data_IF_945483866486
#
_entry.id   IF_945483866486
#
_cell.length_a   1.000
_cell.length_b   1.000
_cell.length_c   1.000
_cell.angle_alpha   90.00
_cell.angle_beta   90.00
_cell.angle_gamma   90.00
#
_symmetry.space_group_name_H-M   'P 1'
#
loop_
_entity.id
_entity.type
_entity.pdbx_description
1 polymer ?
#
# COMPACT_ATOMS: atom_id res chain seq x y z
N UNK A 1 41.84 7.70 12.84
CA UNK A 1 41.50 8.78 11.35
C UNK A 1 40.04 9.16 11.61
N UNK A 2 40.15 10.35 11.54
CA UNK A 2 38.65 11.11 11.49
C UNK A 2 38.56 11.74 10.28
N UNK A 3 37.70 10.74 9.91
CA UNK A 3 36.70 10.67 8.25
C UNK A 3 35.88 11.83 8.51
N UNK A 4 36.39 13.00 8.18
CA UNK A 4 35.23 14.32 7.26
C UNK A 4 34.51 13.88 6.35
N UNK A 5 32.88 13.01 6.25
CA UNK A 5 32.00 13.36 5.87
C UNK A 5 31.56 14.53 4.63
N UNK A 6 32.62 14.88 3.95
CA UNK A 6 31.75 15.48 2.42
C UNK A 6 30.58 15.18 2.64
N UNK A 7 29.31 16.23 2.96
CA UNK A 7 28.03 16.42 2.66
C UNK A 7 28.07 16.28 0.76
N UNK A 8 27.57 14.95 0.02
CA UNK A 8 27.06 15.47 -0.94
C UNK A 8 26.04 16.56 -1.42
N UNK A 9 26.01 17.44 -1.24
CA UNK A 9 24.17 18.12 -1.79
C UNK A 9 24.31 17.74 -3.25
N UNK A 10 23.92 16.71 -3.04
CA UNK A 10 23.22 16.67 -4.28
C UNK A 10 22.18 17.46 -5.02
N UNK A 11 22.28 17.96 -5.54
CA UNK A 11 21.54 19.36 -6.37
C UNK A 11 19.78 19.21 -5.83
N UNK A 12 19.28 20.11 -5.24
CA UNK A 12 18.00 19.85 -4.57
C UNK A 12 17.44 20.39 -6.03
N UNK A 13 16.27 19.19 -6.72
CA UNK A 13 15.69 19.80 -7.49
C UNK A 13 15.25 21.15 -7.08
N UNK A 14 15.29 22.15 -8.27
CA UNK A 14 14.87 23.57 -7.79
C UNK A 14 13.36 23.41 -7.70
N UNK A 15 13.08 24.55 -6.59
CA UNK A 15 11.53 24.13 -6.25
C UNK A 15 10.98 24.93 -7.34
N UNK A 16 10.23 24.94 -7.71
CA UNK A 16 9.26 25.78 -9.19
C UNK A 16 8.77 26.76 -8.58
N UNK A 17 8.51 28.17 -9.09
CA UNK A 17 8.25 29.25 -8.30
C UNK A 17 6.91 29.02 -9.15
N UNK A 18 6.31 28.54 -9.52
CA UNK A 18 4.95 28.47 -10.23
C UNK A 18 4.01 27.16 -9.55
N UNK A 19 4.31 26.77 -8.44
CA UNK A 19 3.52 25.33 -7.97
C UNK A 19 2.95 26.48 -6.57
N UNK A 20 1.69 27.04 -6.70
CA UNK A 20 0.69 27.13 -5.27
C UNK A 20 0.67 26.21 -4.02
N UNK A 21 0.66 24.90 -3.97
CA UNK A 21 0.68 24.04 -3.76
C UNK A 21 1.74 22.76 -3.84
N UNK A 22 2.28 23.11 -2.87
CA UNK A 22 3.37 21.61 -3.27
C UNK A 22 3.64 20.99 -1.97
N UNK A 23 4.11 19.34 -2.10
CA UNK A 23 4.87 18.32 -1.02
C UNK A 23 5.78 17.40 -1.50
N UNK A 24 6.20 17.93 -0.97
CA UNK A 24 7.88 16.46 -1.40
C UNK A 24 7.94 15.60 0.03
N UNK A 25 6.76 14.22 -0.30
CA UNK A 25 7.09 13.89 0.87
C UNK A 25 8.27 13.26 1.09
N UNK A 26 9.27 12.93 0.58
CA UNK A 26 10.55 12.51 1.06
C UNK A 26 11.86 13.59 1.19
N UNK A 27 11.54 14.32 0.84
CA UNK A 27 12.19 15.50 1.92
C UNK A 27 12.07 16.12 2.69
N UNK A 28 10.38 16.11 3.07
CA UNK A 28 9.83 16.79 4.08
C UNK A 28 9.63 18.42 3.43
N UNK A 29 9.25 18.59 2.15
CA UNK A 29 9.77 20.06 1.51
C UNK A 29 7.96 20.20 1.42
N UNK A 30 7.13 21.37 1.74
CA UNK A 30 5.90 22.11 1.82
C UNK A 30 5.51 23.33 1.84
N UNK A 31 5.11 23.41 0.77
CA UNK A 31 4.72 24.88 0.35
C UNK A 31 3.24 25.63 0.21
N UNK A 32 2.02 26.45 0.21
CA UNK A 32 0.98 26.50 0.33
C UNK A 32 0.53 26.45 1.63
N UNK A 33 1.24 26.05 2.60
CA UNK A 33 0.37 25.77 3.95
C UNK A 33 0.10 27.13 4.80
N UNK A 34 -0.31 26.79 6.03
CA UNK A 34 -0.29 27.85 6.95
C UNK A 34 1.16 27.86 7.88
N UNK A 35 1.50 26.49 7.72
CA UNK A 35 3.11 26.26 8.88
C UNK A 35 3.83 25.55 8.22
N UNK A 36 4.76 25.41 8.53
CA UNK A 36 5.87 24.49 8.31
C UNK A 36 5.23 23.15 8.47
N UNK A 37 5.21 22.24 7.28
CA UNK A 37 5.29 20.75 7.22
C UNK A 37 4.14 20.02 6.75
N UNK A 38 3.65 18.90 6.91
CA UNK A 38 2.78 18.08 5.85
C UNK A 38 1.48 18.80 6.71
N UNK A 39 0.88 18.65 8.09
CA UNK A 39 -0.33 19.38 8.81
C UNK A 39 -0.22 20.78 8.61
N UNK A 40 0.90 21.51 8.14
CA UNK A 40 0.67 23.05 7.76
C UNK A 40 -0.45 22.82 6.56
N UNK A 41 -0.49 21.99 5.60
CA UNK A 41 -0.52 22.35 4.31
C UNK A 41 -1.68 21.67 4.28
N UNK A 42 -1.93 20.39 4.54
CA UNK A 42 -3.28 19.08 4.60
C UNK A 42 -3.53 18.88 5.92
N UNK A 43 -4.62 18.56 5.68
CA UNK A 43 -4.96 17.99 7.14
C UNK A 43 -5.35 16.60 6.70
N UNK A 44 -4.95 15.65 7.92
CA UNK A 44 -5.27 14.05 7.75
C UNK A 44 -6.21 13.31 8.89
N UNK A 45 -6.54 12.36 8.22
CA UNK A 45 -7.58 11.64 9.13
C UNK A 45 -7.47 10.32 8.79
N UNK A 46 -7.26 9.83 10.18
CA UNK A 46 -7.79 8.29 10.34
C UNK A 46 -7.58 7.59 11.91
N UNK A 47 -8.92 6.88 12.05
CA UNK A 47 -8.72 6.63 13.18
C UNK A 47 -7.66 5.91 13.73
N UNK A 48 -7.75 5.38 14.98
CA UNK A 48 -6.50 4.43 15.30
C UNK A 48 -5.28 4.42 15.25
N UNK A 49 -4.38 3.69 15.55
CA UNK A 49 -2.52 3.55 15.50
C UNK A 49 -2.54 2.99 14.34
N UNK A 50 -1.70 3.10 13.32
CA UNK A 50 -1.51 2.57 12.37
C UNK A 50 0.25 2.11 12.39
N UNK A 51 0.63 1.14 11.38
CA UNK A 51 2.08 0.81 11.93
C UNK A 51 2.64 1.44 10.19
N UNK A 52 4.17 1.49 9.77
CA UNK A 52 4.91 1.61 8.92
C UNK A 52 6.53 1.57 9.76
N UNK A 53 7.26 1.07 8.22
CA UNK A 53 8.52 0.88 8.61
C UNK A 53 9.49 2.40 8.33
N UNK A 54 10.23 2.22 9.26
CA UNK A 54 10.76 3.55 9.64
C UNK A 54 12.55 3.66 8.59
N UNK A 55 13.71 5.01 8.55
CA UNK A 55 14.31 4.98 8.07
C UNK A 55 15.66 3.32 8.82
N UNK A 56 15.33 2.95 9.80
CA UNK A 56 15.93 2.01 10.33
C UNK A 56 15.40 0.52 9.88
N UNK A 57 14.49 0.49 9.73
CA UNK A 57 14.28 -1.25 9.71
C UNK A 57 13.22 -1.18 10.58
N UNK A 58 13.04 -0.31 11.27
CA UNK A 58 11.77 -0.51 13.09
C UNK A 58 10.37 -0.55 12.29
N UNK A 59 9.63 -1.54 12.97
CA UNK A 59 8.27 -1.18 12.83
C UNK A 59 7.77 -0.27 14.16
N UNK A 60 7.97 0.87 13.05
CA UNK A 60 6.92 2.41 14.13
C UNK A 60 5.12 2.43 14.15
N UNK A 61 4.89 3.10 14.85
CA UNK A 61 2.92 3.31 15.05
C UNK A 61 2.63 4.78 15.06
N UNK A 62 2.13 4.87 13.88
CA UNK A 62 2.00 6.51 13.78
C UNK A 62 0.56 6.67 14.61
N UNK A 63 0.37 7.54 15.76
CA UNK A 63 -1.16 7.68 16.44
C UNK A 63 -2.47 7.76 15.92
N UNK A 64 -3.54 8.21 16.09
CA UNK A 64 -4.25 8.93 15.80
C UNK A 64 -4.25 9.98 15.28
N UNK A 65 -4.99 10.40 13.42
CA UNK A 65 -4.72 11.36 13.08
C UNK A 65 -3.47 11.78 12.57
N UNK A 66 -2.34 10.76 13.03
CA UNK A 66 -0.58 11.44 12.63
C UNK A 66 -0.33 11.10 11.18
N UNK A 67 0.04 10.94 10.41
CA UNK A 67 0.22 11.14 8.99
C UNK A 67 1.49 10.14 9.32
N UNK A 68 1.43 9.04 8.65
CA UNK A 68 2.79 7.79 8.63
C UNK A 68 3.78 8.70 7.26
N UNK A 69 4.36 9.70 7.85
CA UNK A 69 5.54 10.16 7.11
C UNK A 69 6.37 9.80 7.14
N UNK A 70 7.67 9.54 6.48
CA UNK A 70 9.39 8.90 6.69
C UNK A 70 8.92 7.57 6.21
N UNK A 71 8.21 6.29 5.71
CA UNK A 71 8.00 5.36 5.31
C UNK A 71 8.95 4.80 4.76
N UNK A 72 9.63 3.92 4.73
CA UNK A 72 10.75 3.33 3.83
C UNK A 72 10.28 2.10 3.24
N UNK A 73 10.91 1.24 2.33
CA UNK A 73 10.61 0.14 1.73
C UNK A 73 11.95 -0.59 1.79
N UNK A 74 12.47 -1.54 1.41
CA UNK A 74 12.86 -2.32 1.18
C UNK A 74 14.23 -2.58 -0.07
N UNK A 75 14.51 -1.71 -0.63
CA UNK A 75 14.64 -1.39 -2.34
C UNK A 75 16.35 -1.42 -2.12
N UNK A 76 16.94 -2.21 -3.33
CA UNK A 76 17.96 -2.19 -3.71
C UNK A 76 18.85 -2.78 -2.30
N UNK A 77 18.98 -3.12 -1.50
CA UNK A 77 19.60 -3.95 -0.15
C UNK A 77 19.86 -2.88 0.73
N UNK A 78 18.89 -1.90 0.66
CA UNK A 78 18.82 -0.61 1.69
C UNK A 78 17.25 -0.60 1.83
N UNK A 79 16.95 0.31 3.38
CA UNK A 79 15.95 1.28 3.50
C UNK A 79 15.21 2.50 3.09
N UNK A 80 14.69 2.04 2.03
CA UNK A 80 14.94 3.79 1.06
C UNK A 80 13.89 4.41 1.20
N UNK A 81 13.64 5.75 1.44
CA UNK A 81 12.41 6.47 2.00
C UNK A 81 11.66 6.58 0.71
N UNK A 82 10.65 6.40 0.49
CA UNK A 82 9.31 6.30 -0.35
C UNK A 82 8.48 7.68 -0.14
N UNK A 83 8.06 8.02 0.81
CA UNK A 83 7.32 9.50 1.48
C UNK A 83 6.20 9.03 2.60
N UNK A 84 5.01 9.71 2.22
CA UNK A 84 3.42 9.20 2.64
C UNK A 84 3.11 7.96 2.31
N UNK A 85 3.00 7.17 3.29
CA UNK A 85 1.87 6.03 3.67
C UNK A 85 0.36 6.30 3.50
N UNK A 86 -0.52 5.91 2.38
CA UNK A 86 -1.64 5.67 2.93
C UNK A 86 -2.44 4.36 2.16
N UNK A 87 -3.36 3.83 3.08
CA UNK A 87 -3.82 2.71 3.24
C UNK A 87 -5.49 2.41 3.52
N UNK A 88 -6.06 1.31 2.86
CA UNK A 88 -7.56 1.40 2.97
C UNK A 88 -7.70 0.84 3.95
N UNK A 89 -8.91 0.46 4.66
CA UNK A 89 -9.13 0.14 6.38
C UNK A 89 -8.72 -1.43 5.81
N UNK A 90 -8.41 -1.98 7.02
CA UNK A 90 -8.12 -3.02 6.99
C UNK A 90 -8.48 -3.75 8.22
N UNK A 91 -8.09 -5.05 8.41
CA UNK A 91 -8.68 -6.09 9.80
C UNK A 91 -8.01 -7.59 9.74
N UNK A 92 -7.19 -7.30 10.28
CA UNK A 92 -6.11 -8.65 10.32
C UNK A 92 -7.06 -9.88 11.32
N UNK A 93 -7.97 -10.38 10.66
CA UNK A 93 -8.69 -11.67 11.10
C UNK A 93 -7.49 -12.78 12.34
N UNK A 94 -6.69 -12.84 12.33
CA UNK A 94 -5.88 -13.36 13.07
C UNK A 94 -5.72 -12.71 14.09
N UNK A 95 -6.01 -13.34 15.54
CA UNK A 95 -6.44 -12.91 17.01
C UNK A 95 -5.01 -12.28 17.47
N UNK A 96 -4.25 -12.86 17.52
CA UNK A 96 -2.80 -13.01 17.63
C UNK A 96 -1.79 -13.06 17.23
N UNK A 97 -1.27 -11.49 16.07
CA UNK A 97 -0.38 -11.28 14.64
C UNK A 97 0.95 -11.90 15.26
N UNK A 98 1.28 -11.73 16.58
CA UNK A 98 2.73 -11.79 16.67
C UNK A 98 2.67 -13.01 17.38
N UNK A 99 3.78 -13.93 16.86
CA UNK A 99 3.69 -15.54 17.26
C UNK A 99 4.31 -15.29 18.93
N UNK A 100 3.98 -16.05 19.56
CA UNK A 100 4.36 -16.09 21.04
C UNK A 100 4.01 -17.95 21.64
N UNK A 101 4.33 -18.29 22.92
CA UNK A 101 4.03 -19.53 23.44
C UNK A 101 2.80 -19.40 23.95
N UNK A 102 2.07 -18.70 24.42
CA UNK A 102 0.47 -18.80 24.97
C UNK A 102 -0.62 -19.20 23.95
N UNK A 103 -0.15 -18.02 22.75
CA UNK A 103 -1.91 -17.96 21.90
C UNK A 103 -1.33 -18.84 20.63
N UNK A 104 -0.36 -18.93 20.58
CA UNK A 104 -0.08 -20.06 19.20
C UNK A 104 -0.02 -21.42 20.02
N UNK A 105 -0.14 -22.20 18.84
CA UNK A 105 -0.41 -24.09 18.93
C UNK A 105 0.67 -24.33 17.64
N UNK A 106 0.71 -25.35 18.45
CA UNK A 106 1.83 -26.95 17.73
C UNK A 106 1.17 -27.59 16.68
N UNK A 107 1.32 -27.81 15.99
CA UNK A 107 1.04 -29.27 14.88
C UNK A 107 2.21 -29.78 14.43
N UNK A 108 2.80 -31.09 15.55
CA UNK A 108 3.37 -31.72 15.49
C UNK A 108 5.04 -31.39 15.87
N UNK A 109 5.16 -29.90 15.89
CA UNK A 109 6.29 -29.35 16.05
C UNK A 109 6.83 -28.85 17.81
N UNK A 110 7.89 -28.69 18.02
CA UNK A 110 8.12 -27.85 19.30
C UNK A 110 8.42 -26.58 19.03
N UNK A 111 8.28 -26.04 19.71
CA UNK A 111 8.35 -24.19 19.79
C UNK A 111 9.11 -23.40 20.85
N UNK A 112 9.83 -22.50 20.94
CA UNK A 112 10.60 -21.89 21.68
C UNK A 112 10.61 -20.47 21.72
N UNK A 113 10.72 -19.76 22.55
CA UNK A 113 10.71 -17.91 22.53
C UNK A 113 11.84 -18.11 21.57
N UNK A 114 12.01 -17.10 20.38
CA UNK A 114 12.86 -16.64 19.67
C UNK A 114 13.94 -15.55 20.30
N UNK A 115 15.41 -15.58 20.42
CA UNK A 115 16.05 -14.63 21.02
C UNK A 115 16.17 -13.15 20.47
N UNK A 116 15.66 -13.31 19.26
CA UNK A 116 15.99 -11.76 18.60
C UNK A 116 14.84 -11.09 18.65
N UNK A 117 14.61 -10.03 17.67
CA UNK A 117 13.67 -9.30 17.08
C UNK A 117 13.23 -9.16 15.71
N UNK A 118 12.51 -9.06 14.94
CA UNK A 118 12.43 -8.73 13.53
C UNK A 118 11.71 -7.52 13.46
N UNK A 119 12.20 -6.01 12.87
CA UNK A 119 11.87 -5.40 12.32
C UNK A 119 11.78 -4.07 14.21
N UNK A 120 12.56 -4.60 14.75
CA UNK A 120 12.63 -4.31 16.28
C UNK A 120 11.53 -4.01 17.23
N UNK A 121 10.39 -5.28 16.44
CA UNK A 121 9.80 -4.82 17.93
C UNK A 121 9.06 -6.87 17.73
N UNK A 122 9.18 -7.65 16.66
CA UNK A 122 8.63 -8.89 17.29
C UNK A 122 9.32 -10.01 17.33
N UNK A 123 9.71 -10.14 18.48
CA UNK A 123 9.85 -11.26 19.28
C UNK A 123 9.87 -12.82 18.97
N UNK A 124 8.68 -13.13 18.33
CA UNK A 124 8.29 -14.26 17.75
C UNK A 124 9.14 -15.57 18.63
N UNK A 125 8.83 -16.88 17.29
CA UNK A 125 9.07 -18.23 18.03
C UNK A 125 9.91 -19.15 17.22
N UNK A 126 10.63 -19.79 17.45
CA UNK A 126 11.22 -20.61 16.78
C UNK A 126 10.81 -21.97 16.69
N UNK A 127 10.43 -22.51 15.26
CA UNK A 127 9.43 -23.98 15.27
C UNK A 127 10.44 -24.36 14.72
N UNK A 128 10.15 -25.76 15.42
CA UNK A 128 11.31 -27.02 15.20
C UNK A 128 10.07 -28.06 14.70
N UNK A 129 10.86 -28.94 13.56
CA UNK A 129 10.42 -30.03 12.93
C UNK A 129 10.83 -31.21 14.28
N UNK A 130 9.57 -32.10 14.28
CA UNK A 130 9.85 -33.40 14.69
C UNK A 130 9.73 -34.57 14.06
N UNK A 131 10.48 -34.08 12.81
CA UNK A 131 10.48 -34.55 11.34
C UNK A 131 9.50 -35.38 10.21
N UNK A 132 8.44 -34.08 10.05
CA UNK A 132 7.66 -34.23 8.89
C UNK A 132 7.26 -32.51 7.90
N UNK A 133 6.84 -32.58 6.96
CA UNK A 133 7.04 -31.57 6.32
C UNK A 133 5.32 -30.90 6.55
N UNK A 134 4.80 -30.89 7.47
CA UNK A 134 3.63 -30.38 7.86
C UNK A 134 3.34 -29.63 8.85
N UNK A 135 4.56 -29.96 9.74
CA UNK A 135 4.70 -29.52 11.39
C UNK A 135 4.29 -27.90 10.97
N UNK A 136 4.45 -27.28 12.28
CA UNK A 136 3.64 -25.87 12.22
C UNK A 136 3.64 -25.30 13.50
N UNK A 137 3.48 -24.25 13.76
CA UNK A 137 2.86 -23.13 14.32
C UNK A 137 1.82 -22.05 13.61
N UNK A 138 0.51 -22.19 14.40
CA UNK A 138 -0.07 -21.24 14.03
C UNK A 138 -1.01 -20.74 15.27
N UNK A 139 -1.62 -19.18 14.98
CA UNK A 139 -2.64 -18.88 16.31
C UNK A 139 -3.53 -20.00 16.49
N UNK A 140 -3.76 -20.18 17.46
CA UNK A 140 -4.96 -21.02 18.31
C UNK A 140 -6.48 -20.79 17.51
N UNK A 141 -6.83 -19.42 17.49
CA UNK A 141 -7.92 -19.41 17.43
C UNK A 141 -8.58 -19.30 15.52
N UNK A 142 -9.47 -20.18 14.71
CA UNK A 142 -9.64 -20.56 13.45
C UNK A 142 -10.22 -18.44 12.74
N UNK A 143 -10.06 -18.98 11.94
CA UNK A 143 -10.70 -17.78 11.26
C UNK A 143 -12.13 -17.86 9.85
N UNK A 144 -12.64 -17.17 9.77
CA UNK A 144 -13.65 -17.56 8.93
C UNK A 144 -13.86 -17.11 7.54
N UNK A 145 -13.54 -17.78 6.74
CA UNK A 145 -13.61 -17.53 5.02
C UNK A 145 -15.10 -17.39 4.26
N UNK A 146 -14.83 -17.15 3.24
CA UNK A 146 -16.01 -17.15 2.49
C UNK A 146 -15.78 -17.82 1.41
N UNK A 147 -15.95 -18.81 0.43
CA UNK A 147 -16.35 -19.00 -1.04
C UNK A 147 -15.66 -18.25 -1.87
N UNK A 148 -15.05 -18.27 -2.75
CA UNK A 148 -14.46 -17.04 -4.02
C UNK A 148 -13.88 -15.80 -3.06
N UNK A 149 -14.07 -15.60 -2.30
CA UNK A 149 -13.45 -14.58 -1.63
C UNK A 149 -11.99 -14.60 -1.15
N UNK A 150 -11.15 -13.24 -1.63
CA UNK A 150 -9.55 -13.29 -1.78
C UNK A 150 -9.11 -12.62 -0.18
N UNK A 151 -8.16 -13.02 -0.25
CA UNK A 151 -7.41 -12.73 1.15
C UNK A 151 -6.08 -12.47 0.91
N UNK A 152 -5.32 -11.52 1.21
CA UNK A 152 -4.17 -11.26 1.29
C UNK A 152 -3.50 -12.10 3.16
N UNK A 153 -2.28 -12.46 2.73
CA UNK A 153 -1.45 -13.15 3.65
C UNK A 153 -0.23 -12.96 4.28
N UNK A 154 -0.31 -12.15 4.74
CA UNK A 154 1.44 -11.38 5.63
C UNK A 154 2.27 -12.16 6.89
N UNK A 155 3.47 -13.00 6.50
CA UNK A 155 4.11 -13.75 7.03
C UNK A 155 5.52 -12.65 7.53
N UNK A 156 5.88 -12.71 8.64
CA UNK A 156 7.36 -12.41 8.55
C UNK A 156 8.00 -13.94 9.92
N UNK A 157 9.66 -13.95 8.91
CA UNK A 157 10.60 -15.39 8.90
C UNK A 157 11.38 -15.12 9.20
N UNK A 158 12.12 -15.74 9.81
CA UNK A 158 13.91 -15.53 9.50
C UNK A 158 14.16 -17.41 9.32
N UNK A 159 14.66 -17.58 8.48
CA UNK A 159 15.36 -18.87 8.11
C UNK A 159 16.14 -19.50 9.34
N UNK A 160 16.19 -20.73 9.59
CA UNK A 160 16.73 -21.14 10.87
C UNK A 160 17.80 -21.97 9.75
N UNK A 161 17.84 -23.52 10.23
CA UNK A 161 18.77 -24.55 9.89
C UNK A 161 17.52 -25.64 8.60
N UNK A 162 16.45 -25.64 8.37
CA UNK A 162 15.66 -25.99 7.16
C UNK A 162 16.27 -25.56 6.12
N UNK A 163 16.14 -23.74 5.67
CA UNK A 163 16.59 -23.58 4.74
C UNK A 163 15.17 -23.26 4.02
N UNK A 164 14.43 -23.73 4.63
CA UNK A 164 12.89 -23.85 4.20
C UNK A 164 11.73 -23.29 4.79
N UNK A 165 10.46 -23.07 4.00
CA UNK A 165 9.08 -22.77 4.87
C UNK A 165 8.28 -23.33 4.13
N UNK A 166 7.45 -22.81 4.87
CA UNK A 166 5.89 -23.40 4.77
C UNK A 166 5.03 -22.14 5.26
N UNK A 167 3.91 -21.73 4.51
CA UNK A 167 3.09 -21.28 5.19
C UNK A 167 1.60 -21.55 4.74
N UNK A 168 0.51 -22.57 5.74
CA UNK A 168 -0.23 -23.34 5.27
C UNK A 168 -1.50 -22.68 5.81
N UNK A 169 -2.49 -23.00 4.75
CA UNK A 169 -4.12 -22.50 5.09
C UNK A 169 -4.64 -23.89 4.74
N UNK A 170 -5.17 -24.24 6.14
CA UNK A 170 -6.38 -25.46 6.11
C UNK A 170 -8.03 -25.10 6.39
N UNK A 171 -8.34 -25.73 5.91
CA UNK A 171 -9.82 -25.35 5.89
C UNK A 171 -9.96 -26.72 6.71
N UNK A 172 -10.90 -26.40 7.93
CA UNK A 172 -11.48 -27.56 8.94
C UNK A 172 -12.43 -27.84 8.40
N UNK A 173 -13.14 -27.17 7.85
CA UNK A 173 -14.61 -28.51 7.05
C UNK A 173 -14.15 -29.37 6.17
N UNK A 174 -13.26 -28.87 5.35
CA UNK A 174 -12.87 -29.54 4.58
C UNK A 174 -11.91 -30.60 4.36
N UNK A 175 -11.09 -30.75 5.53
CA UNK A 175 -9.63 -31.50 5.95
C UNK A 175 -8.86 -31.29 4.79
N UNK A 176 -9.03 -29.86 3.97
CA UNK A 176 -7.84 -29.46 3.15
C UNK A 176 -7.10 -28.80 3.65
N UNK A 177 -6.00 -28.67 2.56
CA UNK A 177 -4.98 -27.81 2.87
C UNK A 177 -4.51 -26.98 1.43
N UNK A 178 -4.14 -25.77 1.46
CA UNK A 178 -3.42 -25.11 0.73
C UNK A 178 -2.03 -24.55 1.42
N UNK A 179 -0.93 -24.69 0.80
CA UNK A 179 0.12 -24.11 1.22
C UNK A 179 1.21 -23.81 0.04
N UNK A 180 1.85 -22.64 0.68
CA UNK A 180 3.35 -21.72 0.11
C UNK A 180 4.24 -22.48 0.99
N UNK A 181 5.11 -23.09 0.17
CA UNK A 181 6.27 -23.65 0.73
C UNK A 181 7.60 -23.79 -0.30
N UNK A 182 8.46 -23.63 0.22
CA UNK A 182 9.81 -23.89 -0.87
C UNK A 182 10.99 -23.86 -0.14
N UNK A 183 12.15 -23.03 -0.61
CA UNK A 183 13.46 -22.42 -0.49
C UNK A 183 12.90 -20.89 -0.34
N UNK A 184 13.84 -20.18 0.60
CA UNK A 184 13.72 -19.27 0.77
C UNK A 184 14.18 -18.54 -0.14
N UNK A 185 13.06 -17.47 -0.78
CA UNK A 185 13.62 -16.83 -2.33
C UNK A 185 13.15 -17.66 -3.43
N UNK A 186 12.34 -18.73 -3.41
CA UNK A 186 11.82 -19.62 -4.59
C UNK A 186 11.02 -20.47 -4.00
N UNK A 187 10.13 -19.27 -2.67
CA UNK A 187 8.74 -20.22 -2.29
C UNK A 187 7.65 -20.30 -3.60
N UNK A 188 6.83 -21.79 -3.73
CA UNK A 188 6.09 -21.77 -4.79
C UNK A 188 4.54 -22.46 -3.66
N UNK A 189 3.43 -22.83 -4.69
CA UNK A 189 2.26 -23.10 -4.17
C UNK A 189 1.95 -24.56 -4.90
N UNK A 190 2.66 -25.64 -4.11
CA UNK A 190 2.63 -26.81 -4.99
C UNK A 190 1.32 -27.34 -4.59
N UNK A 191 0.14 -27.52 -3.83
CA UNK A 191 -1.20 -27.96 -3.50
C UNK A 191 -2.18 -26.74 -3.30
N UNK A 192 -3.02 -26.97 -3.54
CA UNK A 192 -4.48 -26.06 -3.56
C UNK A 192 -5.77 -26.57 -3.45
N UNK A 193 -5.74 -27.24 -2.07
CA UNK A 193 -7.24 -28.07 -2.05
C UNK A 193 -8.37 -27.24 -1.47
N UNK A 194 -8.00 -26.41 -0.13
CA UNK A 194 -8.81 -25.63 0.26
C UNK A 194 -9.08 -24.34 -0.15
N UNK A 195 -8.15 -24.31 -1.61
CA UNK A 195 -8.38 -22.65 -2.41
C UNK A 195 -7.41 -22.39 -3.15
N UNK A 196 -7.01 -21.63 -4.16
CA UNK A 196 -5.81 -21.02 -4.43
C UNK A 196 -5.06 -20.34 -3.74
N UNK A 197 -3.33 -20.26 -4.03
CA UNK A 197 -3.24 -18.82 -3.49
C UNK A 197 -1.42 -19.19 -4.67
N UNK A 198 -1.30 -17.86 -4.28
CA UNK A 198 -0.04 -16.56 -4.99
C UNK A 198 1.04 -16.12 -3.86
N UNK A 199 2.12 -16.30 -4.06
CA UNK A 199 3.08 -15.78 -3.53
C UNK A 199 3.30 -14.28 -4.75
N UNK A 200 3.18 -13.54 -3.64
CA UNK A 200 3.18 -12.12 -4.26
C UNK A 200 4.30 -11.35 -4.72
N UNK A 201 4.91 -11.65 -3.26
CA UNK A 201 6.40 -10.43 -3.31
C UNK A 201 6.85 -11.55 -2.16
N UNK A 202 8.35 -12.11 -1.85
CA UNK A 202 9.19 -12.28 -0.74
C UNK A 202 10.60 -11.45 -0.95
N UNK A 203 10.40 -10.95 0.36
CA UNK A 203 11.79 -9.24 0.12
C UNK A 203 12.94 -10.10 1.38
N UNK A 204 14.33 -10.55 1.01
CA UNK A 204 15.09 -10.77 2.04
C UNK A 204 15.10 -9.39 2.28
N UNK A 205 15.01 -9.23 3.74
CA UNK A 205 15.36 -7.94 4.64
C UNK A 205 16.56 -8.36 5.86
N UNK A 206 17.03 -7.44 6.32
CA UNK A 206 17.80 -7.82 7.34
C UNK A 206 17.28 -8.38 8.49
N UNK A 207 17.59 -9.32 8.82
CA UNK A 207 16.68 -10.33 10.13
C UNK A 207 15.83 -11.26 9.98
N UNK A 208 15.51 -11.10 8.48
CA UNK A 208 14.56 -12.26 7.89
C UNK A 208 13.67 -12.12 6.78
N UNK A 209 12.77 -12.66 6.35
CA UNK A 209 11.68 -12.32 4.85
C UNK A 209 10.57 -12.07 5.73
N UNK A 210 10.05 -11.19 4.59
CA UNK A 210 8.61 -10.68 4.41
C UNK A 210 8.11 -11.09 3.08
N UNK A 211 7.13 -12.17 3.64
CA UNK A 211 6.74 -13.06 2.42
C UNK A 211 4.77 -12.54 2.62
N UNK A 212 4.58 -11.98 1.22
CA UNK A 212 3.21 -11.57 0.62
C UNK A 212 2.52 -12.64 0.34
N UNK A 213 1.39 -12.77 0.42
CA UNK A 213 0.95 -13.89 -1.40
C UNK A 213 -0.90 -13.12 -0.60
N UNK A 214 -1.38 -13.94 -1.95
CA UNK A 214 -2.81 -14.00 -1.93
C UNK A 214 -3.42 -15.25 -1.44
N UNK A 215 -4.32 -15.56 -0.77
CA UNK A 215 -5.30 -17.00 -1.20
C UNK A 215 -6.87 -16.26 -1.28
N UNK A 216 -7.61 -16.91 -2.32
CA UNK A 216 -8.51 -17.62 -2.66
C UNK A 216 -9.46 -18.71 -1.87
N UNK A 217 -10.48 -18.49 -1.13
CA UNK A 217 -10.85 -19.59 -0.36
C UNK A 217 -11.87 -20.37 -1.71
N UNK A 218 -11.52 -21.45 -1.51
CA UNK A 218 -12.45 -22.66 -1.65
C UNK A 218 -13.97 -22.77 -1.93
N UNK A 219 -14.01 -23.00 -0.10
CA UNK A 219 -15.55 -23.22 0.57
C UNK A 219 -15.71 -21.90 1.67
N UNK A 220 -16.92 -21.55 1.66
CA UNK A 220 -17.08 -21.09 2.98
C UNK A 220 -16.40 -21.88 4.56
N UNK A 221 -16.15 -21.63 5.61
CA UNK A 221 -16.27 -21.91 6.67
C UNK A 221 -14.71 -21.48 7.72
N UNK A 222 -14.46 -22.21 8.47
CA UNK A 222 -12.92 -22.05 9.06
C UNK A 222 -11.78 -22.72 8.33
N UNK A 223 -11.23 -21.39 8.89
CA UNK A 223 -9.71 -21.77 8.37
C UNK A 223 -8.91 -21.74 9.49
N UNK A 224 -7.65 -22.27 9.51
CA UNK A 224 -6.12 -22.09 10.21
C UNK A 224 -5.16 -21.65 9.55
N UNK A 225 -4.36 -20.30 9.41
CA UNK A 225 -2.90 -20.40 8.53
C UNK A 225 -2.00 -20.85 9.69
N UNK A 226 -0.89 -21.15 9.54
CA UNK A 226 0.47 -21.77 9.97
C UNK A 226 1.62 -22.01 9.31
N UNK A 227 2.98 -21.52 10.40
CA UNK A 227 4.03 -21.07 9.88
C UNK A 227 5.31 -22.37 10.42
N UNK A 228 5.59 -23.18 9.06
CA UNK A 228 6.60 -24.35 9.87
C UNK A 228 8.10 -24.43 8.97
N UNK A 229 8.72 -25.37 8.98
CA UNK A 229 10.07 -25.64 8.30
C UNK A 229 9.98 -26.01 7.07
N UNK A 230 9.05 -26.78 6.40
CA UNK A 230 8.75 -28.04 5.60
C UNK A 230 9.85 -29.01 5.58
N UNK A 231 10.23 -29.15 6.71
CA UNK A 231 11.65 -30.40 6.83
C UNK A 231 10.76 -31.71 7.60
N UNK A 232 11.31 -32.82 7.03
CA UNK A 232 10.89 -34.08 7.26
C UNK A 232 12.57 -34.37 8.27
N UNK A 233 13.05 -33.32 8.72
CA UNK A 233 14.53 -33.87 9.47
C UNK A 233 14.02 -33.61 11.00
N UNK A 234 14.18 -34.27 12.03
CA UNK A 234 13.55 -33.76 13.31
C UNK A 234 15.22 -32.82 13.63
N UNK A 235 14.29 -31.74 14.52
CA UNK A 235 15.48 -30.60 14.77
C UNK A 235 15.39 -29.48 13.72
N UNK A 236 15.97 -29.83 12.63
CA UNK A 236 15.39 -28.79 11.76
C UNK A 236 14.54 -27.41 12.25
N UNK A 237 14.45 -26.46 11.98
CA UNK A 237 14.08 -25.25 12.37
C UNK A 237 13.93 -23.77 11.28
N UNK A 238 12.85 -23.33 11.49
CA UNK A 238 12.97 -21.72 11.31
C UNK A 238 12.25 -20.91 12.28
N UNK A 239 12.49 -19.48 12.22
CA UNK A 239 12.01 -18.42 13.52
C UNK A 239 10.32 -17.86 12.60
N UNK A 240 9.38 -17.45 13.55
CA UNK A 240 8.13 -17.05 12.88
C UNK A 240 8.10 -16.46 13.72
N UNK A 241 7.83 -14.98 13.10
CA UNK A 241 7.27 -13.67 14.18
C UNK A 241 5.86 -13.18 13.84
N UNK A 242 5.35 -12.93 13.14
CA UNK A 242 4.38 -12.37 12.43
C UNK A 242 3.44 -13.31 11.73
N UNK A 243 1.96 -13.58 11.62
CA UNK A 243 1.13 -13.27 10.69
C UNK A 243 0.28 -12.61 10.84
N UNK A 244 -0.34 -12.21 9.34
CA UNK A 244 -1.66 -11.18 9.54
C UNK A 244 -2.42 -12.01 7.72
N UNK A 245 -3.85 -11.89 8.33
CA UNK A 245 -4.94 -12.70 6.96
C UNK A 245 -6.01 -11.61 7.27
N UNK A 246 -5.99 -11.07 5.76
CA UNK A 246 -6.89 -9.41 5.57
C UNK A 246 -7.79 -9.86 4.28
N UNK A 247 -8.76 -9.43 4.45
CA UNK A 247 -9.71 -9.78 3.34
C UNK A 247 -9.43 -8.53 2.42
N UNK A 248 -9.18 -9.15 1.27
CA UNK A 248 -8.79 -8.03 0.29
C UNK A 248 -7.65 -8.44 -0.80
N UNK A 249 -7.26 -8.35 -1.87
CA UNK A 249 -6.39 -8.63 -2.99
C UNK A 249 -4.63 -8.03 -2.81
N UNK A 250 -4.41 -7.24 -1.93
CA UNK A 250 -3.16 -6.58 -2.24
C UNK A 250 -2.84 -6.26 0.03
N UNK A 251 -1.32 -7.03 0.09
CA UNK A 251 -1.55 -6.92 1.74
C UNK A 251 -1.09 -4.98 1.83
N UNK A 252 -1.28 -5.21 2.91
CA UNK A 252 -1.12 -3.75 3.86
C UNK A 252 -0.33 -3.99 4.55
N UNK A 253 0.41 -2.76 5.07
CA UNK A 253 1.17 -2.71 6.35
C UNK A 253 0.50 -3.36 7.82
N UNK A 254 1.57 -3.92 8.77
CA UNK A 254 1.08 -4.96 9.66
C UNK A 254 0.01 -4.15 10.52
N UNK A 255 -0.93 -5.09 10.87
CA UNK A 255 -2.11 -4.55 11.83
C UNK A 255 -2.13 -5.49 12.89
N UNK A 256 -1.56 -4.65 14.23
CA UNK A 256 -1.22 -5.63 15.21
C UNK A 256 -2.27 -5.68 16.21
N UNK A 257 -2.77 -7.64 16.16
CA UNK A 257 -3.50 -7.88 16.92
C UNK A 257 -3.30 -8.43 18.49
N UNK A 258 -3.86 -8.61 19.35
CA UNK A 258 -3.68 -8.87 20.90
C UNK A 258 -4.61 -9.52 21.49
N UNK A 259 -5.11 -11.37 21.44
CA UNK A 259 -6.18 -11.62 21.54
C UNK A 259 -7.34 -11.86 21.06
N UNK A 260 -7.46 -10.57 19.86
CA UNK A 260 -8.50 -10.46 19.07
C UNK A 260 -8.60 -9.66 18.01
N UNK A 261 -9.11 -10.47 16.56
CA UNK A 261 -9.31 -9.67 15.40
C UNK A 261 -9.28 -8.01 15.85
N UNK A 262 -8.44 -7.58 15.12
CA UNK A 262 -8.03 -5.77 15.37
C UNK A 262 -8.44 -5.21 13.83
N UNK A 263 -8.49 -3.83 13.73
CA UNK A 263 -8.88 -3.40 12.36
C UNK A 263 -8.24 -1.98 12.41
N UNK A 264 -7.95 -1.52 11.34
CA UNK A 264 -7.16 -0.34 10.76
C UNK A 264 -8.18 0.65 10.01
N UNK A 265 -8.22 1.99 10.73
CA UNK A 265 -9.25 2.40 9.56
C UNK A 265 -8.00 3.14 8.18
N UNK A 266 -9.08 3.52 7.25
CA UNK A 266 -8.58 4.09 6.11
C UNK A 266 -7.97 5.42 6.38
N UNK A 267 -6.88 5.42 6.02
CA UNK A 267 -6.21 7.16 5.64
C UNK A 267 -6.55 7.44 4.80
N UNK A 268 -6.97 8.94 4.89
CA UNK A 268 -7.55 10.78 4.04
C UNK A 268 -6.81 11.29 4.34
N UNK A 269 -5.90 12.17 3.10
CA UNK A 269 -4.91 12.91 3.27
C UNK A 269 -6.04 14.35 2.36
N UNK A 270 -6.04 15.18 2.84
CA UNK A 270 -7.19 16.23 2.09
C UNK A 270 -6.78 18.13 2.46
N UNK A 271 -6.85 18.72 1.32
CA UNK A 271 -6.91 19.78 0.94
C UNK A 271 -8.52 20.58 1.33
N UNK A 272 -8.46 20.99 2.58
CA UNK A 272 -9.62 21.36 2.74
C UNK A 272 -10.15 22.92 1.78
N UNK A 273 -11.23 22.63 1.58
CA UNK A 273 -12.10 23.91 0.71
C UNK A 273 -11.39 25.34 1.22
N UNK A 274 -11.30 25.62 2.13
CA UNK A 274 -10.79 27.09 2.95
C UNK A 274 -9.41 27.25 2.65
N UNK A 275 -8.68 26.19 2.61
CA UNK A 275 -7.51 26.07 2.15
C UNK A 275 -7.32 26.12 -0.05
N UNK A 276 -7.89 25.46 -0.41
CA UNK A 276 -8.17 25.55 -1.98
C UNK A 276 -8.23 27.06 -2.30
N UNK A 277 -9.70 27.35 -1.57
CA UNK A 277 -10.01 28.48 -1.82
C UNK A 277 -9.49 30.02 -1.59
N UNK A 278 -7.64 30.19 -0.62
CA UNK A 278 -6.94 31.17 -0.28
C UNK A 278 -5.75 31.07 -1.23
N UNK A 279 -5.79 29.80 -2.15
CA UNK A 279 -4.55 29.89 -3.46
C UNK A 279 -5.28 30.44 -5.09
N UNK A 280 -6.51 29.88 -4.98
CA UNK A 280 -7.42 30.09 -6.49
C UNK A 280 -8.83 30.85 -6.37
N UNK A 281 -9.39 31.50 -5.29
CA UNK A 281 -10.20 31.51 -5.28
C UNK A 281 -11.47 30.06 -5.31
N UNK A 282 -12.19 29.78 -5.11
CA UNK A 282 -13.27 28.10 -4.94
C UNK A 282 -14.28 28.67 -6.04
N UNK A 283 -14.31 30.42 -6.48
CA UNK A 283 -15.47 30.53 -7.35
C UNK A 283 -14.81 30.94 -8.60
N UNK A 284 -13.51 30.63 -8.84
CA UNK A 284 -12.55 31.10 -9.83
C UNK A 284 -11.08 30.28 -10.29
N UNK A 285 -11.35 28.91 -9.92
CA UNK A 285 -10.32 27.91 -10.61
C UNK A 285 -11.26 27.87 -11.60
N UNK A 286 -10.27 28.47 -13.13
CA UNK A 286 -10.87 27.89 -14.39
C UNK A 286 -9.66 27.29 -14.91
N UNK A 287 -8.52 26.82 -14.18
CA UNK A 287 -7.38 26.00 -14.47
C UNK A 287 -7.09 25.56 -13.35
N UNK A 288 -6.69 23.92 -13.54
CA UNK A 288 -6.24 23.12 -12.47
C UNK A 288 -4.81 22.36 -13.31
N UNK A 289 -3.50 22.42 -12.21
CA UNK A 289 -2.91 21.28 -12.95
C UNK A 289 -2.86 20.36 -11.48
N UNK A 290 -2.75 18.94 -11.69
CA UNK A 290 -2.36 17.90 -10.37
C UNK A 290 -1.52 17.03 -10.73
N UNK A 291 0.09 17.40 -10.08
CA UNK A 291 1.01 16.65 -10.49
C UNK A 291 1.35 15.62 -9.23
N UNK A 292 1.19 14.29 -9.60
CA UNK A 292 1.20 13.23 -8.16
C UNK A 292 2.40 11.96 -8.84
N UNK A 293 3.07 11.83 -7.72
CA UNK A 293 4.19 10.62 -8.03
C UNK A 293 4.14 10.19 -6.31
N UNK A 294 4.86 8.55 -7.06
CA UNK A 294 4.55 7.62 -6.01
C UNK A 294 4.74 6.12 -6.21
N UNK A 295 4.14 5.15 -5.53
CA UNK A 295 3.86 3.52 -5.84
C UNK A 295 2.49 3.74 -5.32
N UNK A 296 1.92 2.74 -6.27
CA UNK A 296 1.04 2.25 -5.64
C UNK A 296 0.50 0.53 -5.48
N UNK A 297 -0.21 -0.04 -4.81
CA UNK A 297 -0.48 -1.67 -5.05
C UNK A 297 -1.47 -1.95 -5.78
N UNK A 298 -2.48 -2.93 -6.22
CA UNK A 298 -3.63 -2.72 -7.09
C UNK A 298 -3.83 -3.83 -7.41
N UNK A 299 -4.89 -5.03 -7.64
CA UNK A 299 -4.88 -5.75 -8.25
C UNK A 299 -5.64 -5.89 -9.44
N UNK A 300 -5.19 -7.20 -10.10
CA UNK A 300 -6.39 -7.03 -11.66
C UNK A 300 -7.46 -7.39 -11.44
N UNK A 301 -8.25 -6.59 -11.46
CA UNK A 301 -10.24 -7.41 -11.22
C UNK A 301 -10.78 -7.19 -12.41
N UNK A 302 -10.45 -6.89 -13.53
CA UNK A 302 -11.46 -7.01 -14.18
C UNK A 302 -12.38 -5.88 -14.66
N UNK A 303 -12.37 -4.78 -13.66
CA UNK A 303 -12.87 -3.84 -13.26
C UNK A 303 -12.92 -2.43 -13.61
N UNK A 304 -13.73 -1.20 -13.68
CA UNK A 304 -13.45 0.22 -13.38
C UNK A 304 -13.18 0.73 -11.93
N UNK A 305 -12.25 1.60 -12.08
CA UNK A 305 -12.37 2.70 -11.04
C UNK A 305 -11.76 1.75 -9.86
N UNK A 306 -10.69 0.54 -9.93
CA UNK A 306 -9.96 -0.27 -8.78
C UNK A 306 -9.11 0.61 -8.22
N UNK A 307 -8.45 1.81 -8.39
CA UNK A 307 -7.62 2.27 -7.62
C UNK A 307 -8.32 4.41 -7.70
N UNK A 308 -8.49 4.87 -6.96
CA UNK A 308 -8.65 6.16 -6.69
C UNK A 308 -7.30 6.81 -6.52
N UNK A 309 -6.68 7.90 -7.39
CA UNK A 309 -5.54 8.63 -6.80
C UNK A 309 -6.07 9.76 -6.24
N UNK A 310 -7.01 10.76 -6.36
CA UNK A 310 -7.48 11.92 -5.69
C UNK A 310 -9.13 12.14 -6.27
N UNK A 311 -9.62 13.15 -5.54
CA UNK A 311 -10.80 13.52 -6.48
C UNK A 311 -11.09 14.82 -5.67
N UNK A 312 -11.71 15.72 -6.41
CA UNK A 312 -12.33 16.94 -5.64
C UNK A 312 -13.77 16.76 -6.18
N UNK A 313 -15.08 16.78 -5.46
CA UNK A 313 -16.13 16.17 -5.46
C UNK A 313 -17.36 16.72 -4.71
N UNK A 314 -17.89 17.66 -5.69
CA UNK A 314 -19.10 18.06 -4.92
C UNK A 314 -20.17 17.43 -5.15
N UNK A 315 -20.61 17.02 -6.65
CA UNK A 315 -21.59 16.27 -6.58
C UNK A 315 -21.45 15.37 -7.19
N UNK A 316 -22.48 14.78 -8.22
CA UNK A 316 -22.37 13.77 -9.28
C UNK A 316 -22.30 14.72 -10.65
N UNK A 317 -22.52 16.12 -10.70
CA UNK A 317 -22.72 16.95 -12.02
C UNK A 317 -20.98 17.10 -12.12
N UNK A 318 -20.54 17.86 -10.80
CA UNK A 318 -19.42 18.41 -10.54
C UNK A 318 -18.31 17.83 -10.09
N UNK A 319 -17.24 17.34 -10.69
CA UNK A 319 -16.26 16.74 -9.87
C UNK A 319 -15.14 16.96 -11.11
N UNK A 320 -13.95 16.79 -10.09
CA UNK A 320 -12.73 16.53 -11.29
C UNK A 320 -11.86 15.52 -10.93
N UNK A 321 -10.79 14.31 -10.98
CA UNK A 321 -10.20 13.29 -10.41
C UNK A 321 -9.77 12.57 -11.27
N UNK A 322 -8.30 11.58 -10.83
CA UNK A 322 -7.84 10.45 -11.44
C UNK A 322 -8.03 9.20 -10.61
N UNK A 323 -8.18 8.11 -11.60
CA UNK A 323 -8.62 6.71 -11.44
C UNK A 323 -7.48 5.74 -11.86
N UNK A 324 -7.34 4.41 -11.53
CA UNK A 324 -7.05 3.49 -12.45
C UNK A 324 -8.24 2.73 -12.91
N UNK A 325 -8.52 2.27 -13.85
CA UNK A 325 -9.33 1.16 -14.27
C UNK A 325 -8.00 -0.26 -15.11
N UNK A 326 -9.01 -1.80 -14.31
CA UNK A 326 -8.27 -2.67 -14.54
C UNK A 326 -8.72 -3.33 -15.67
N UNK A 327 -9.65 -2.95 -16.33
CA UNK A 327 -10.81 -3.80 -17.58
C UNK A 327 -9.83 -4.54 -18.22
N UNK A 328 -8.61 -3.96 -18.85
CA UNK A 328 -7.99 -4.86 -20.04
C UNK A 328 -7.07 -5.66 -19.26
N UNK A 329 -6.76 -5.85 -18.02
CA UNK A 329 -6.03 -6.72 -17.42
C UNK A 329 -4.15 -5.66 -16.79
N UNK A 330 -4.45 -4.50 -17.56
CA UNK A 330 -3.28 -3.12 -17.53
C UNK A 330 -4.19 -2.22 -16.57
N UNK A 331 -3.37 -1.48 -15.65
CA UNK A 331 -3.82 -0.15 -14.91
C UNK A 331 -4.08 0.67 -16.30
N UNK A 332 -5.22 1.30 -16.70
CA UNK A 332 -5.55 2.65 -17.08
C UNK A 332 -5.66 3.70 -16.67
N UNK A 333 -5.04 4.50 -16.90
CA UNK A 333 -5.31 5.77 -16.19
C UNK A 333 -6.57 6.59 -16.84
N UNK A 334 -7.40 6.89 -16.04
CA UNK A 334 -8.49 7.33 -16.12
C UNK A 334 -8.74 8.86 -15.36
N UNK A 335 -8.86 9.81 -16.31
CA UNK A 335 -8.92 11.45 -15.39
C UNK A 335 -10.63 11.76 -16.00
N UNK A 336 -10.96 12.22 -15.09
CA UNK A 336 -12.24 12.62 -15.09
C UNK A 336 -12.65 13.91 -15.08
N UNK A 337 -13.48 14.23 -15.64
CA UNK A 337 -14.15 15.99 -15.88
C UNK A 337 -15.47 16.02 -15.65
N UNK A 338 -16.30 16.35 -14.51
CA UNK A 338 -17.54 16.46 -14.84
C UNK A 338 -18.07 17.95 -14.85
N UNK A 339 -19.12 18.72 -15.60
CA UNK A 339 -19.83 19.88 -15.61
C UNK A 339 -21.35 19.39 -15.63
N UNK A 340 -21.70 20.35 -14.46
CA UNK A 340 -23.29 20.19 -14.59
C UNK A 340 -23.82 19.05 -15.09
N UNK A 341 -23.49 17.72 -14.78
CA UNK A 341 -23.69 16.65 -14.95
C UNK A 341 -23.50 15.56 -16.59
N UNK A 342 -22.55 17.07 -17.43
CA UNK A 342 -21.81 16.41 -18.46
C UNK A 342 -20.47 15.62 -17.83
N UNK A 343 -20.18 14.38 -18.17
CA UNK A 343 -18.93 13.79 -17.90
C UNK A 343 -18.15 13.36 -19.04
N UNK A 344 -16.73 14.32 -18.80
CA UNK A 344 -15.54 13.72 -19.72
C UNK A 344 -14.65 13.43 -19.42
N UNK A 345 -14.03 12.18 -19.89
CA UNK A 345 -13.24 11.05 -19.71
C UNK A 345 -11.89 11.33 -20.32
N UNK A 346 -10.31 11.31 -19.32
CA UNK A 346 -9.27 11.12 -20.49
C UNK A 346 -8.55 10.36 -19.76
N UNK A 347 -8.10 9.69 -21.13
CA UNK A 347 -6.67 8.63 -20.10
C UNK A 347 -6.15 7.94 -21.82
N UNK A 348 -4.66 7.11 -20.94
CA UNK A 348 -4.40 7.15 -22.11
C UNK A 348 -4.60 5.34 -21.73
N UNK A 349 -4.12 4.15 -23.03
CA UNK A 349 -3.96 2.57 -22.50
C UNK A 349 -2.74 2.40 -21.81
N UNK A 350 -2.94 3.01 -20.41
CA UNK A 350 -1.75 2.86 -19.72
C UNK A 350 -0.99 1.56 -19.78
N UNK A 351 0.13 1.01 -19.67
CA UNK A 351 0.98 -0.48 -19.09
C UNK A 351 0.71 -0.62 -17.67
N UNK A 352 0.51 -0.23 -16.81
CA UNK A 352 0.65 -0.12 -15.43
C UNK A 352 0.44 -1.67 -15.50
N UNK A 353 1.20 -2.73 -15.23
CA UNK A 353 0.85 -4.27 -14.77
C UNK A 353 0.75 -3.85 -13.62
N UNK A 354 -0.63 -4.46 -12.59
CA UNK A 354 -1.18 -4.70 -11.53
C UNK A 354 -0.40 -5.32 -11.01
N UNK A 355 0.35 -4.96 -9.54
CA UNK A 355 1.35 -5.75 -8.96
C UNK A 355 1.78 -4.48 -7.13
N UNK A 356 2.23 -5.04 -6.32
CA UNK A 356 3.02 -4.13 -5.28
C UNK A 356 3.69 -3.37 -5.78
N UNK A 357 3.80 -1.88 -5.07
CA UNK A 357 4.73 -1.46 -5.17
C UNK A 357 5.23 -0.55 -6.51
N UNK A 358 3.79 -0.65 -7.86
CA UNK A 358 3.91 0.18 -8.87
C UNK A 358 4.36 1.45 -8.92
N UNK A 359 5.52 1.99 -9.65
CA UNK A 359 4.98 3.44 -9.81
C UNK A 359 4.52 3.99 -10.19
N UNK A 360 3.93 5.17 -10.09
CA UNK A 360 3.33 6.29 -11.40
C UNK A 360 4.18 7.65 -10.82
N UNK A 361 3.62 8.10 -12.18
CA UNK A 361 4.24 9.70 -12.22
C UNK A 361 3.03 10.27 -13.18
N UNK A 362 2.34 10.91 -12.80
CA UNK A 362 0.83 11.25 -13.20
C UNK A 362 0.43 12.84 -13.32
N UNK A 363 0.50 13.97 -14.50
CA UNK A 363 -0.18 14.95 -14.74
C UNK A 363 -1.22 15.27 -15.37
N UNK A 364 -2.51 16.00 -14.51
CA UNK A 364 -4.06 15.84 -15.24
C UNK A 364 -4.07 17.41 -14.82
N UNK A 365 -4.23 17.84 -16.26
CA UNK A 365 -4.77 19.64 -15.76
C UNK A 365 -6.20 19.49 -16.56
N UNK A 366 -6.80 20.54 -16.29
CA UNK A 366 -8.19 20.99 -16.03
C UNK A 366 -8.60 22.39 -16.85
N UNK A 367 -9.17 22.50 -17.40
CA UNK A 367 -9.41 23.92 -18.07
C UNK A 367 -10.97 24.33 -18.04
N UNK A 368 -11.32 25.61 -18.47
CA UNK A 368 -12.42 25.40 -19.34
C UNK A 368 -13.34 24.98 -20.41
N UNK A 369 -11.91 24.69 -21.15
CA UNK A 369 -12.05 24.59 -22.55
C UNK A 369 -11.71 22.91 -22.93
N UNK A 370 -10.46 22.32 -21.90
CA UNK A 370 -10.07 21.05 -22.20
C UNK A 370 -9.96 20.78 -20.88
N UNK A 371 -9.28 19.59 -21.13
CA UNK A 371 -8.63 18.35 -20.29
C UNK A 371 -7.33 17.86 -20.79
N UNK A 372 -6.16 17.13 -20.24
CA UNK A 372 -5.23 16.58 -20.73
C UNK A 372 -4.75 15.69 -19.70
N UNK A 373 -3.98 14.54 -20.24
CA UNK A 373 -3.24 13.70 -19.51
C UNK A 373 -2.20 13.43 -19.71
N UNK A 374 -0.74 13.68 -18.75
CA UNK A 374 0.34 12.97 -18.86
C UNK A 374 0.50 11.67 -17.99
N UNK A 375 1.64 10.89 -18.65
CA UNK A 375 2.02 9.78 -17.40
C UNK A 375 3.24 9.18 -18.23
N UNK A 376 4.41 9.14 -17.37
CA UNK A 376 5.35 8.23 -17.93
C UNK A 376 6.44 9.21 -18.91
N UNK A 377 6.27 10.62 -18.98
CA UNK A 377 6.79 11.06 -20.14
C UNK A 377 6.08 10.97 -21.43
N UNK A 378 4.95 10.38 -21.48
CA UNK A 378 3.36 10.86 -22.79
C UNK A 378 2.63 11.53 -21.82
N UNK A 379 1.90 11.80 -23.07
CA UNK A 379 0.88 12.81 -23.29
C UNK A 379 -0.42 12.43 -23.72
N UNK A 380 -1.41 12.44 -23.35
CA UNK A 380 -2.47 12.01 -24.22
C UNK A 380 -3.22 13.27 -24.85
N UNK A 381 -4.23 12.99 -25.52
CA UNK A 381 -4.40 13.93 -26.58
C UNK A 381 -5.43 14.79 -25.47
N UNK A 382 -5.36 16.10 -25.61
CA UNK A 382 -6.06 16.55 -24.77
C UNK A 382 -7.94 16.42 -25.50
N UNK A 383 -8.93 16.52 -24.64
CA UNK A 383 -10.15 16.46 -25.19
C UNK A 383 -10.91 17.82 -24.77
N UNK A 384 -11.74 18.13 -25.77
CA UNK A 384 -13.00 19.15 -25.08
C UNK A 384 -13.93 19.29 -24.05
N UNK A 385 -14.01 20.06 -23.22
CA UNK A 385 -15.35 19.88 -22.47
C UNK A 385 -16.04 20.72 -22.32
N UNK A 386 -17.00 21.05 -21.91
CA UNK A 386 -18.14 22.19 -22.08
C UNK A 386 -18.18 22.94 -20.58
N UNK A 387 -17.19 23.50 -20.01
CA UNK A 387 -16.91 23.95 -19.04
C UNK A 387 -15.92 23.70 -17.75
N UNK A 388 -15.59 24.82 -16.47
CA UNK A 388 -14.85 24.24 -15.65
C UNK A 388 -16.43 24.04 -14.43
N UNK A 389 -16.10 22.96 -13.54
CA UNK A 389 -17.21 22.41 -12.63
C UNK A 389 -17.23 23.88 -11.43
N UNK A 390 -18.38 24.04 -10.93
CA UNK A 390 -18.56 24.95 -9.97
C UNK A 390 -17.95 23.76 -8.21
N UNK A 391 -17.20 24.09 -8.00
CA UNK A 391 -15.88 23.22 -6.78
C UNK A 391 -16.55 23.82 -5.52
N UNK A 392 -17.33 24.88 -5.34
CA UNK A 392 -17.41 25.62 -4.30
C UNK A 392 -17.74 24.74 -3.00
N UNK A 393 -17.00 24.64 -2.14
CA UNK A 393 -17.24 23.73 -0.96
C UNK A 393 -16.48 22.50 -0.76
N UNK A 394 -16.02 22.01 -2.04
CA UNK A 394 -15.39 21.08 -2.18
C UNK A 394 -14.13 21.02 -2.07
N UNK A 395 -13.65 19.65 -1.20
CA UNK A 395 -11.82 19.18 -0.80
C UNK A 395 -11.16 18.79 -1.91
N UNK A 396 -10.16 18.48 -1.49
CA UNK A 396 -9.20 17.80 -2.64
C UNK A 396 -9.25 16.84 -1.66
N UNK A 397 -9.24 15.16 -2.02
CA UNK A 397 -9.20 14.34 -1.47
C UNK A 397 -8.10 13.52 -1.85
N UNK A 398 -7.49 13.02 -1.73
CA UNK A 398 -6.52 11.54 -1.75
C UNK A 398 -7.26 10.17 -0.35
N UNK A 399 -7.42 9.38 -0.82
CA UNK A 399 -7.97 8.28 0.13
C UNK A 399 -7.89 7.18 -0.59
N UNK A 400 -6.91 6.78 -0.77
CA UNK A 400 -7.16 5.01 -1.76
C UNK A 400 -7.94 4.14 -1.16
N UNK A 401 -8.12 3.28 -2.18
CA UNK A 401 -8.89 1.64 -1.78
C UNK A 401 -7.86 0.63 -1.79
N UNK A 402 -6.58 0.66 -1.95
CA UNK A 402 -5.84 -0.13 -1.99
C UNK A 402 -4.13 0.69 -1.84
N UNK A 403 -3.22 -0.05 -0.93
CA UNK A 403 -1.97 0.57 -0.48
C UNK A 403 -1.43 1.94 -1.71
N UNK A 404 -0.96 2.54 -1.11
CA UNK A 404 -0.33 3.65 -1.88
C UNK A 404 0.87 4.64 -0.86
N UNK A 405 2.27 5.18 -1.47
CA UNK A 405 2.77 5.92 -1.35
C UNK A 405 3.11 6.98 -2.14
N UNK A 406 2.75 8.14 -1.57
CA UNK A 406 3.02 9.88 -2.19
C UNK A 406 4.58 10.07 -2.04
N UNK A 407 4.86 10.03 -3.21
CA UNK A 407 6.51 10.57 -3.02
C UNK A 407 6.57 12.10 -3.11
N UNK A 408 5.00 12.58 -4.20
CA UNK A 408 5.14 13.68 -4.23
C UNK A 408 3.95 14.41 -4.90
N UNK A 409 3.20 15.69 -4.65
CA UNK A 409 2.06 16.29 -5.06
C UNK A 409 2.66 17.79 -5.15
N UNK A 410 1.53 18.13 -6.50
CA UNK A 410 1.80 19.61 -6.80
C UNK A 410 0.15 19.61 -7.05
N UNK A 411 -0.34 21.21 -6.79
CA UNK A 411 -1.33 21.75 -7.10
C UNK A 411 -0.75 23.14 -8.32
N UNK A 412 -0.99 23.29 -9.34
CA UNK A 412 -1.49 24.51 -10.02
C UNK A 412 -2.37 25.22 -10.33
N UNK A 413 -2.83 26.10 -10.15
CA UNK A 413 -3.67 27.30 -10.34
C UNK A 413 -3.72 28.58 -11.70
N UNK A 414 -4.16 28.41 -12.43
CA UNK A 414 -4.13 29.36 -13.62
C UNK A 414 -3.18 29.36 -14.12
N UNK A 415 -2.40 28.81 -14.52
CA UNK A 415 -1.69 28.36 -15.40
C UNK A 415 -2.12 27.25 -16.60
N UNK A 416 -1.72 27.07 -17.82
CA UNK A 416 -2.50 26.30 -18.90
C UNK A 416 -1.46 24.61 -18.67
N UNK A 417 -2.11 23.94 -17.94
CA UNK A 417 -1.48 22.71 -17.49
C UNK A 417 -0.75 21.99 -18.89
N UNK A 418 -0.77 22.22 -19.98
CA UNK A 418 0.32 22.19 -21.20
C UNK A 418 1.46 22.12 -20.71
N UNK A 419 1.90 23.03 -20.13
CA UNK A 419 3.15 23.26 -19.64
C UNK A 419 4.10 22.47 -18.66
N UNK A 420 3.26 21.76 -17.79
CA UNK A 420 3.80 20.73 -17.01
C UNK A 420 3.52 19.34 -17.49
N UNK A 421 2.76 19.06 -18.21
CA UNK A 421 2.42 17.58 -18.90
C UNK A 421 3.44 17.66 -19.84
N UNK A 422 3.89 18.92 -20.21
CA UNK A 422 5.10 18.75 -21.19
C UNK A 422 6.59 18.89 -20.69
N UNK A 423 6.83 19.06 -19.52
CA UNK A 423 7.89 19.06 -18.91
C UNK A 423 7.88 17.70 -18.20
N UNK A 424 7.30 17.03 -17.58
CA UNK A 424 7.23 15.79 -17.52
C UNK A 424 7.57 14.83 -18.68
N UNK A 425 7.69 15.03 -20.06
CA UNK A 425 8.19 14.54 -21.38
C UNK A 425 9.27 14.94 -21.84
N UNK A 426 9.66 15.70 -21.18
CA UNK A 426 11.26 16.45 -21.62
C UNK A 426 12.10 16.15 -20.79
#
# INVERSE_FOLDING_TARGET
>A
MLGLGLGFNTLRPAIRSTSQVMADFIAGSYIGGTGPGILGLFDFSAAGSRNYINALGHLVTAAPGEPRSGHHEWLNGMWTPVGLLLEPSGTNKIAQAVANLTDWLVSGATFVAAADNFLGRFAGVVVTSGGETWHRARPSAEMAVVAGQTYSVTAFVKEGTSGRCRIAIRHEGLAAETHIRGEFGALETPTENAGTANVVHELAVPGGHMIYATYTALADGPVNVGIGPDSNVAGENITAYFLQFEEGHVPTSPILSAGAATSRAKDVLFISAETLSRHGGLDVIQNLTVHMAGQMSYPNLGEFSVLEFWNIYKDSGNRLGAKVDSVNGSGDLVVVHGVDGVMTYSGDASTWTPDMGVPFDIAASYSDTDMSVAEHGGFSTSKAVSGFPDLGGAAFVVAPDYPMTLSKLELRFGASGIDLAREMVA
#
